data_IF_817319381525
#
_entry.id   IF_817319381525
#
_cell.length_a   1.000
_cell.length_b   1.000
_cell.length_c   1.000
_cell.angle_alpha   90.00
_cell.angle_beta   90.00
_cell.angle_gamma   90.00
#
_symmetry.space_group_name_H-M   'P 1'
#
loop_
_entity.id
_entity.type
_entity.pdbx_description
1 polymer ?
#
# COMPACT_ATOMS: atom_id res chain seq x y z
N UNK A 1 16.76 -47.64 -1.18
CA UNK A 1 15.52 -46.49 -1.62
C UNK A 1 14.21 -46.25 -0.78
N UNK A 2 13.55 -46.59 -0.06
CA UNK A 2 12.41 -46.17 0.60
C UNK A 2 13.26 -45.41 1.78
N UNK A 3 13.21 -45.14 2.15
CA UNK A 3 14.09 -44.26 3.25
C UNK A 3 14.64 -42.99 2.53
N UNK A 4 15.13 -43.08 1.23
CA UNK A 4 15.80 -42.09 0.79
C UNK A 4 14.49 -41.02 0.54
N UNK A 5 13.61 -41.54 -0.31
CA UNK A 5 12.52 -40.83 -0.53
C UNK A 5 11.85 -40.32 0.46
N UNK A 6 11.58 -41.18 1.65
CA UNK A 6 10.81 -40.62 2.74
C UNK A 6 11.14 -39.05 3.20
N UNK A 7 12.86 -39.05 3.09
CA UNK A 7 13.58 -38.04 3.85
C UNK A 7 12.99 -36.83 2.21
N UNK A 8 13.34 -36.93 1.23
CA UNK A 8 13.01 -35.90 0.27
C UNK A 8 11.64 -35.60 0.24
N UNK A 9 10.52 -36.22 0.43
CA UNK A 9 9.60 -36.18 1.03
C UNK A 9 9.10 -35.34 2.59
N UNK A 10 10.10 -35.63 3.48
CA UNK A 10 10.12 -34.87 4.48
C UNK A 10 10.37 -33.46 4.61
N UNK A 11 11.35 -33.54 3.44
CA UNK A 11 12.09 -32.09 3.43
C UNK A 11 10.77 -30.80 2.59
N UNK A 12 10.70 -31.79 1.14
CA UNK A 12 9.49 -30.66 0.41
C UNK A 12 8.23 -30.72 1.46
N UNK A 13 7.98 -31.53 2.53
CA UNK A 13 6.76 -30.79 4.09
C UNK A 13 7.32 -30.29 4.96
N UNK A 14 8.62 -29.76 5.12
CA UNK A 14 9.18 -28.86 5.82
C UNK A 14 9.34 -27.45 4.51
N UNK A 15 9.70 -27.79 3.82
CA UNK A 15 9.69 -26.26 2.89
C UNK A 15 8.23 -26.31 2.89
N UNK A 16 7.11 -26.86 2.51
CA UNK A 16 5.62 -26.07 2.58
C UNK A 16 5.52 -25.89 3.88
N UNK A 17 5.52 -26.10 5.11
CA UNK A 17 5.23 -25.77 6.28
C UNK A 17 5.90 -24.07 6.79
N UNK A 18 7.08 -24.08 5.89
CA UNK A 18 7.63 -22.72 6.20
C UNK A 18 7.25 -21.69 5.13
N UNK A 19 6.32 -22.24 4.20
CA UNK A 19 5.35 -21.41 3.36
C UNK A 19 4.11 -21.02 4.19
N UNK A 20 3.85 -21.79 5.14
CA UNK A 20 2.37 -21.75 6.10
C UNK A 20 2.84 -20.38 7.63
N UNK A 21 4.01 -20.17 7.24
CA UNK A 21 4.50 -19.25 8.48
C UNK A 21 4.49 -17.43 7.57
N UNK A 22 3.25 -17.06 6.78
CA UNK A 22 3.43 -16.03 6.56
C UNK A 22 2.32 -15.11 6.97
N UNK A 23 2.61 -15.48 8.06
CA UNK A 23 1.72 -14.41 9.43
C UNK A 23 3.17 -14.27 10.51
N UNK A 24 4.56 -14.48 10.14
CA UNK A 24 5.12 -14.02 10.76
C UNK A 24 5.65 -12.45 10.58
N UNK A 25 4.79 -11.62 11.61
CA UNK A 25 4.93 -10.79 12.08
C UNK A 25 5.82 -9.84 11.05
N UNK A 26 5.11 -9.07 10.04
CA UNK A 26 6.22 -7.87 9.34
C UNK A 26 6.13 -6.85 10.89
N UNK A 27 6.91 -7.48 11.05
CA UNK A 27 7.53 -6.90 12.45
C UNK A 27 8.20 -5.22 12.03
N UNK A 28 8.73 -4.29 13.08
CA UNK A 28 10.07 -3.29 12.60
C UNK A 28 11.18 -3.84 11.81
N UNK A 29 11.74 -4.80 11.88
CA UNK A 29 13.01 -5.27 11.49
C UNK A 29 12.45 -5.52 10.11
N UNK A 30 11.61 -6.29 9.70
CA UNK A 30 10.96 -7.25 8.51
C UNK A 30 10.76 -6.02 7.82
N UNK A 31 10.30 -4.75 8.01
CA UNK A 31 9.63 -3.75 7.19
C UNK A 31 11.10 -2.59 7.18
N UNK A 32 11.86 -2.51 7.90
CA UNK A 32 13.36 -2.21 7.61
C UNK A 32 14.20 -2.89 6.44
N UNK A 33 14.09 -3.74 6.56
CA UNK A 33 14.61 -5.09 5.66
C UNK A 33 14.01 -5.43 4.06
N UNK A 34 12.69 -4.88 4.38
CA UNK A 34 12.03 -5.12 2.95
C UNK A 34 12.09 -3.19 2.26
N UNK A 35 12.63 -2.22 3.38
CA UNK A 35 12.41 -0.83 2.75
C UNK A 35 13.58 -0.79 1.88
N UNK A 36 14.93 -1.34 2.46
CA UNK A 36 15.86 -1.28 2.15
C UNK A 36 16.26 -1.95 0.65
N UNK A 37 15.56 -3.62 0.59
CA UNK A 37 15.98 -4.46 -0.53
C UNK A 37 15.18 -3.61 -1.60
N UNK A 38 13.71 -2.79 -1.39
CA UNK A 38 13.17 -2.42 -2.53
C UNK A 38 12.98 -0.72 -2.47
N UNK A 39 14.31 0.23 -1.97
CA UNK A 39 13.64 1.41 -1.35
C UNK A 39 13.30 2.02 -3.24
N UNK A 40 13.84 1.70 -4.22
CA UNK A 40 13.58 1.90 -5.57
C UNK A 40 12.28 1.88 -5.66
N UNK A 41 11.84 1.04 -5.60
CA UNK A 41 10.32 0.29 -6.19
C UNK A 41 9.29 1.20 -4.89
N UNK A 42 9.92 1.65 -4.41
CA UNK A 42 9.10 2.23 -3.09
C UNK A 42 8.68 3.75 -3.48
N UNK A 43 9.96 4.19 -3.86
CA UNK A 43 9.81 5.97 -4.74
C UNK A 43 9.14 6.22 -5.86
N UNK A 44 9.21 4.75 -6.40
CA UNK A 44 9.00 4.36 -8.08
C UNK A 44 7.13 4.53 -7.62
N UNK A 45 6.75 3.91 -7.29
CA UNK A 45 5.11 3.30 -6.91
C UNK A 45 4.97 4.83 -6.37
N UNK A 46 5.15 5.16 -5.38
CA UNK A 46 5.05 6.69 -4.65
C UNK A 46 4.63 7.81 -5.49
N UNK A 47 6.07 7.86 -6.21
CA UNK A 47 5.78 8.76 -7.52
C UNK A 47 4.67 8.67 -8.48
N UNK A 48 4.73 7.45 -9.27
CA UNK A 48 3.42 6.88 -10.28
C UNK A 48 2.39 7.30 -9.35
N UNK A 49 1.69 6.87 -8.13
CA UNK A 49 0.98 6.89 -7.63
C UNK A 49 0.55 8.77 -7.43
N UNK A 50 1.01 9.28 -6.99
CA UNK A 50 0.80 10.71 -5.76
C UNK A 50 0.49 11.60 -6.94
N UNK A 51 1.49 11.50 -8.92
CA UNK A 51 1.84 12.39 -9.97
C UNK A 51 0.68 12.04 -10.37
N UNK A 52 0.37 10.84 -10.82
CA UNK A 52 -0.72 10.32 -11.61
C UNK A 52 -2.11 10.84 -10.53
N UNK A 53 -2.45 11.55 -9.70
CA UNK A 53 -3.85 11.90 -9.03
C UNK A 53 -3.41 13.50 -9.52
N UNK A 54 -4.81 14.01 -10.33
CA UNK A 54 -5.03 15.44 -10.79
C UNK A 54 -5.10 16.08 -9.69
N UNK A 55 -4.19 17.42 -9.10
CA UNK A 55 -3.99 18.65 -8.30
C UNK A 55 -5.67 18.79 -7.44
N UNK A 56 -6.29 18.90 -8.85
CA UNK A 56 -7.50 19.42 -8.00
C UNK A 56 -8.12 18.25 -7.45
N UNK A 57 -7.82 17.25 -7.60
CA UNK A 57 -8.72 15.92 -6.95
C UNK A 57 -7.91 15.61 -5.45
N UNK A 58 -6.86 15.86 -5.66
CA UNK A 58 -6.21 15.90 -4.32
C UNK A 58 -6.08 16.74 -3.36
N UNK A 59 -6.64 18.33 -3.89
CA UNK A 59 -7.02 19.20 -2.56
C UNK A 59 -8.35 18.59 -2.06
N UNK A 60 -8.80 18.28 -2.42
CA UNK A 60 -10.60 18.18 -1.86
C UNK A 60 -10.75 16.57 -1.92
N UNK A 61 -10.15 15.68 -1.82
CA UNK A 61 -10.37 13.81 -1.80
C UNK A 61 -8.93 13.52 -1.50
N UNK A 62 -9.72 12.39 -0.71
CA UNK A 62 -8.20 11.43 -0.32
C UNK A 62 -8.49 10.52 -1.50
N UNK A 63 -7.33 9.73 -2.00
CA UNK A 63 -7.30 8.76 -3.23
C UNK A 63 -7.12 7.23 -2.54
N UNK A 64 -7.45 6.32 -2.85
CA UNK A 64 -6.99 4.90 -1.89
C UNK A 64 -7.20 3.79 -3.11
N UNK A 65 -5.75 3.10 -2.93
CA UNK A 65 -5.71 2.03 -4.25
C UNK A 65 -5.44 0.54 -3.61
N UNK A 66 -6.02 -0.18 -3.17
CA UNK A 66 -6.27 -1.38 -2.57
C UNK A 66 -6.18 -3.08 -3.47
N UNK A 67 -5.30 -3.31 -3.59
CA UNK A 67 -5.56 -4.64 -4.34
C UNK A 67 -6.20 -5.99 -2.97
N UNK A 68 -7.24 -6.94 -3.80
CA UNK A 68 -8.07 -7.60 -3.10
C UNK A 68 -7.41 -8.77 -3.51
N UNK A 69 -6.42 -9.36 -2.99
CA UNK A 69 -6.12 -10.95 -3.07
C UNK A 69 -7.23 -12.03 -3.36
N UNK A 70 -8.05 -12.13 -2.63
CA UNK A 70 -8.75 -13.18 -2.65
C UNK A 70 -9.72 -13.23 -4.16
N UNK A 71 -9.97 -11.93 -4.59
CA UNK A 71 -10.80 -12.17 -5.64
C UNK A 71 -9.72 -11.46 -7.25
N UNK A 72 -8.53 -11.69 -6.75
CA UNK A 72 -7.80 -10.71 -8.19
C UNK A 72 -7.90 -10.02 -8.66
N UNK A 73 -8.74 -8.32 -7.66
CA UNK A 73 -9.13 -7.32 -8.55
C UNK A 73 -8.41 -6.24 -7.64
N UNK A 74 -8.88 -5.10 -7.98
CA UNK A 74 -8.52 -3.66 -7.50
C UNK A 74 -9.78 -2.55 -7.14
N UNK A 75 -9.55 -2.75 -5.58
CA UNK A 75 -10.76 -1.88 -5.41
C UNK A 75 -9.71 -0.01 -5.57
N UNK A 76 -10.45 1.29 -6.15
CA UNK A 76 -10.25 2.72 -5.97
C UNK A 76 -11.62 3.05 -5.02
N UNK A 77 -10.88 3.94 -4.33
CA UNK A 77 -12.03 4.51 -2.93
C UNK A 77 -11.34 6.60 -3.60
N UNK A 78 -11.99 6.80 -3.92
CA UNK A 78 -12.20 8.30 -3.41
C UNK A 78 -13.17 8.90 -2.68
N UNK A 79 -12.19 9.83 -1.32
CA UNK A 79 -12.97 9.93 0.16
C UNK A 79 -13.17 11.50 0.12
N UNK A 80 -14.27 12.19 0.28
CA UNK A 80 -14.02 13.82 0.21
C UNK A 80 -13.32 13.86 1.36
N UNK A 81 -12.87 15.36 1.32
CA UNK A 81 -12.14 15.62 2.60
C UNK A 81 -13.15 16.96 3.05
N UNK A 82 -13.70 16.57 2.36
CA UNK A 82 -15.18 17.80 3.52
C UNK A 82 -16.22 16.84 3.99
N UNK A 83 -16.55 16.91 5.36
CA UNK A 83 -18.11 16.50 5.99
C UNK A 83 -19.23 17.28 5.61
N UNK A 84 -20.15 16.83 5.57
CA UNK A 84 -21.38 17.36 4.87
C UNK A 84 -22.18 16.04 6.13
N UNK A 85 -23.03 16.71 7.14
CA UNK A 85 -23.50 16.37 8.00
C UNK A 85 -23.11 15.49 9.09
N UNK A 86 -22.06 15.18 9.44
CA UNK A 86 -21.36 14.07 9.85
C UNK A 86 -20.50 12.83 9.04
N UNK A 87 -20.85 12.89 7.68
CA UNK A 87 -20.55 11.99 6.98
C UNK A 87 -19.53 12.50 5.60
N UNK A 88 -18.48 11.81 5.38
CA UNK A 88 -17.15 12.28 3.85
C UNK A 88 -18.03 11.16 2.84
N UNK A 89 -18.62 11.69 1.75
CA UNK A 89 -18.89 11.12 0.46
C UNK A 89 -17.63 10.38 0.07
N UNK A 90 -18.15 9.20 0.06
CA UNK A 90 -17.44 8.38 -0.36
C UNK A 90 -17.97 7.65 -2.14
N UNK A 91 -16.65 7.12 -2.74
CA UNK A 91 -16.62 6.73 -3.87
C UNK A 91 -16.03 5.55 -4.36
N UNK A 92 -16.56 4.56 -4.57
CA UNK A 92 -15.88 3.12 -4.31
C UNK A 92 -15.67 2.08 -5.82
N UNK A 93 -15.12 1.92 -6.01
CA UNK A 93 -15.23 0.39 -7.79
C UNK A 93 -14.25 -0.33 -7.37
N UNK A 94 -14.34 -1.51 -7.79
CA UNK A 94 -13.78 -2.30 -7.82
C UNK A 94 -13.66 -3.24 -9.16
N UNK A 95 -12.33 -3.33 -9.76
CA UNK A 95 -11.69 -3.61 -10.92
C UNK A 95 -12.93 -4.95 -11.50
N UNK A 96 -13.19 -5.83 -10.91
CA UNK A 96 -14.09 -7.23 -11.29
C UNK A 96 -15.31 -7.26 -11.18
N UNK A 97 -16.54 -5.95 -10.28
CA UNK A 97 -17.86 -6.38 -10.86
C UNK A 97 -18.48 -5.97 -11.91
N UNK A 98 -19.29 -6.61 -12.16
CA UNK A 98 -19.99 -6.84 -13.43
C UNK A 98 -20.52 -5.50 -14.55
N UNK A 99 -20.62 -4.83 -13.59
CA UNK A 99 -20.41 -3.30 -14.77
C UNK A 99 -18.77 -2.87 -14.20
N UNK A 100 -18.57 -2.68 -15.06
CA UNK A 100 -17.22 -1.51 -14.93
C UNK A 100 -16.94 -0.22 -15.40
N UNK A 101 -18.51 -0.06 -15.53
CA UNK A 101 -18.72 1.43 -15.75
C UNK A 101 -18.42 2.53 -14.61
N UNK A 102 -18.39 2.25 -13.40
CA UNK A 102 -17.95 2.51 -12.54
C UNK A 102 -16.60 2.80 -12.03
N UNK A 103 -16.25 1.69 -12.46
CA UNK A 103 -14.11 1.60 -12.10
C UNK A 103 -14.05 2.54 -13.19
N UNK A 104 -14.04 2.64 -14.83
CA UNK A 104 -13.98 3.21 -16.18
C UNK A 104 -14.08 4.65 -15.90
N UNK A 105 -15.17 5.08 -14.80
CA UNK A 105 -15.89 6.55 -14.36
C UNK A 105 -14.58 6.79 -13.66
N UNK A 106 -14.32 6.16 -12.71
CA UNK A 106 -13.03 6.24 -11.54
C UNK A 106 -11.84 6.44 -12.22
N UNK A 107 -11.37 5.81 -12.88
CA UNK A 107 -10.22 5.50 -14.11
C UNK A 107 -9.97 7.15 -14.66
N UNK A 108 -11.13 7.37 -15.42
CA UNK A 108 -11.32 8.70 -16.61
C UNK A 108 -10.74 9.73 -15.68
N UNK A 109 -11.76 10.31 -14.26
CA UNK A 109 -11.62 10.82 -13.42
C UNK A 109 -10.32 11.37 -12.58
N UNK A 110 -9.65 10.21 -12.82
CA UNK A 110 -8.14 9.93 -12.15
C UNK A 110 -7.53 10.13 -13.19
N UNK A 111 -7.75 10.47 -14.62
CA UNK A 111 -6.96 10.38 -15.92
C UNK A 111 -6.14 8.91 -15.93
N UNK A 112 -6.20 7.99 -15.55
CA UNK A 112 -5.72 6.21 -15.45
C UNK A 112 -6.29 5.85 -16.74
N UNK A 113 -5.29 5.02 -17.10
CA UNK A 113 -6.09 3.52 -17.54
C UNK A 113 -5.94 2.16 -17.16
N UNK A 114 -5.94 1.21 -17.42
CA UNK A 114 -5.95 0.04 -16.81
C UNK A 114 -3.79 -0.43 -17.20
N UNK A 115 -2.98 0.41 -17.96
CA UNK A 115 -1.89 -0.30 -17.82
C UNK A 115 -1.05 0.68 -16.57
N UNK A 116 -1.81 1.50 -15.91
CA UNK A 116 -1.16 2.24 -15.04
C UNK A 116 -2.19 1.24 -13.30
N UNK A 117 -3.19 1.42 -13.36
CA UNK A 117 -3.27 0.28 -12.91
C UNK A 117 -2.77 -0.61 -12.18
N UNK A 118 -2.28 -1.41 -13.54
CA UNK A 118 -1.80 -2.96 -13.26
C UNK A 118 -0.47 -2.41 -12.84
N UNK A 119 0.29 -1.02 -13.40
CA UNK A 119 2.02 -1.33 -13.25
C UNK A 119 2.24 -0.51 -11.46
N UNK A 120 0.91 0.33 -10.96
CA UNK A 120 0.61 0.46 -9.56
C UNK A 120 0.91 -1.15 -8.99
N UNK A 121 -0.27 -2.03 -9.23
CA UNK A 121 -0.35 -3.25 -8.75
C UNK A 121 0.65 -3.77 -8.67
N UNK A 122 1.34 -4.13 -10.02
CA UNK A 122 2.51 -4.64 -9.79
C UNK A 122 4.13 -4.70 -9.07
N UNK A 123 3.73 -2.80 -8.39
CA UNK A 123 5.00 -2.20 -7.59
C UNK A 123 4.20 -2.79 -6.30
N UNK A 124 3.39 -2.66 -5.94
CA UNK A 124 2.65 -2.90 -4.51
C UNK A 124 3.11 -4.57 -4.38
N UNK A 125 2.57 -5.32 -5.13
CA UNK A 125 2.96 -6.84 -4.51
C UNK A 125 4.21 -7.58 -4.64
N UNK A 126 5.37 -6.87 -5.44
CA UNK A 126 6.47 -6.87 -5.40
C UNK A 126 7.41 -6.23 -3.88
N UNK A 127 7.19 -5.18 -3.38
CA UNK A 127 7.01 -4.67 -2.20
C UNK A 127 6.34 -5.07 -1.05
N UNK A 128 5.70 -6.20 -1.24
CA UNK A 128 4.76 -7.10 -0.39
C UNK A 128 3.57 -6.49 -0.10
N UNK A 129 3.19 -4.77 -0.04
CA UNK A 129 2.33 -4.17 0.27
C UNK A 129 0.76 -4.56 -0.86
N UNK A 130 0.16 -3.69 -0.25
CA UNK A 130 -1.24 -4.24 -0.71
C UNK A 130 -2.04 -2.52 -0.84
N UNK A 131 -1.86 -2.08 -0.20
CA UNK A 131 -2.49 -0.67 -0.29
C UNK A 131 -1.97 0.43 -0.20
N UNK A 132 -1.93 1.31 -1.06
CA UNK A 132 -1.96 2.87 -1.46
C UNK A 132 -2.40 4.02 -0.96
N UNK A 133 -2.49 5.06 -0.41
CA UNK A 133 -3.17 6.32 -0.27
C UNK A 133 -2.98 7.43 0.04
N UNK A 134 -3.21 8.61 -0.31
CA UNK A 134 -2.75 9.55 0.05
C UNK A 134 -3.15 10.10 1.47
N UNK A 135 -2.63 10.48 1.95
CA UNK A 135 -2.75 11.18 3.36
C UNK A 135 -2.53 12.69 3.64
N UNK A 136 -3.09 13.32 4.51
CA UNK A 136 -2.53 14.64 5.21
C UNK A 136 -2.45 14.71 6.41
N UNK A 137 -1.27 13.85 6.83
CA UNK A 137 0.01 13.70 7.78
C UNK A 137 0.53 15.68 7.91
N UNK A 138 0.67 15.53 8.81
CA UNK A 138 1.92 16.74 9.83
C UNK A 138 2.93 17.11 8.52
N UNK A 139 3.60 16.18 7.96
CA UNK A 139 4.79 15.62 7.20
C UNK A 139 4.34 14.86 6.08
N UNK A 140 3.82 14.38 5.40
CA UNK A 140 3.34 12.99 5.09
C UNK A 140 2.07 13.17 4.13
N UNK A 141 2.25 12.80 2.94
CA UNK A 141 1.71 13.10 1.70
C UNK A 141 0.80 11.71 1.42
N UNK A 142 1.46 10.43 1.53
CA UNK A 142 1.32 9.41 0.87
C UNK A 142 1.65 8.14 1.76
N UNK A 143 0.80 7.17 2.10
CA UNK A 143 1.43 5.75 2.97
C UNK A 143 1.16 4.48 2.32
N UNK A 144 2.09 3.94 2.43
CA UNK A 144 1.31 2.50 1.84
C UNK A 144 1.65 1.47 3.10
N UNK A 145 0.87 0.50 2.72
CA UNK A 145 0.99 -1.23 3.67
C UNK A 145 0.41 -1.77 3.47
N UNK A 146 0.76 -2.75 4.43
CA UNK A 146 -0.10 -4.35 3.95
C UNK A 146 -1.58 -3.93 4.76
N UNK A 147 -2.30 -4.28 4.14
CA UNK A 147 -3.62 -4.44 4.82
C UNK A 147 -4.07 -5.51 5.77
N UNK A 148 -3.03 -6.41 5.94
CA UNK A 148 -2.84 -7.71 6.83
C UNK A 148 -2.68 -6.98 8.26
N UNK A 149 -1.20 -6.32 8.18
CA UNK A 149 -0.30 -5.86 8.94
C UNK A 149 -0.53 -4.18 9.71
N UNK A 150 -1.94 -3.94 10.15
CA UNK A 150 -2.38 -2.45 9.95
C UNK A 150 -1.18 -1.56 11.69
N UNK A 151 -0.81 -2.21 12.06
CA UNK A 151 0.29 -2.03 13.14
C UNK A 151 1.55 -0.95 12.28
N UNK A 152 1.92 -0.82 10.96
CA UNK A 152 2.83 -0.31 10.35
C UNK A 152 3.04 0.06 9.22
N UNK A 153 3.09 1.07 8.36
CA UNK A 153 2.79 1.77 7.51
C UNK A 153 4.29 2.17 7.19
N UNK A 154 4.79 2.65 5.57
CA UNK A 154 5.77 3.37 5.19
C UNK A 154 5.28 4.61 4.58
N UNK A 155 5.64 5.72 4.94
CA UNK A 155 5.55 7.35 5.03
C UNK A 155 6.23 7.86 4.26
N UNK A 156 5.94 9.04 2.85
CA UNK A 156 6.14 9.84 2.46
C UNK A 156 6.25 10.83 2.71
N UNK A 157 7.43 11.88 2.34
CA UNK A 157 8.03 12.92 2.60
C UNK A 157 7.45 14.02 1.79
N UNK A 158 6.12 14.90 2.12
CA UNK A 158 5.89 15.94 1.62
C UNK A 158 7.37 16.71 0.72
N UNK A 159 7.25 16.67 -0.18
CA UNK A 159 8.65 17.16 -1.05
C UNK A 159 8.81 18.49 -0.64
N UNK A 160 8.19 19.53 0.34
CA UNK A 160 8.66 20.57 1.00
C UNK A 160 9.12 20.52 2.39
N UNK A 161 9.31 19.07 2.73
CA UNK A 161 9.84 19.12 4.07
C UNK A 161 11.00 18.36 3.78
N UNK A 162 12.43 19.14 4.79
CA UNK A 162 13.07 18.22 4.41
C UNK A 162 13.33 17.53 6.05
N UNK A 163 13.81 16.06 6.06
CA UNK A 163 13.65 15.05 7.00
C UNK A 163 14.28 15.81 8.14
N UNK A 164 15.17 16.73 8.72
CA UNK A 164 15.61 17.35 10.20
C UNK A 164 14.56 18.12 10.53
N UNK A 165 14.14 18.42 9.64
CA UNK A 165 12.50 19.24 10.13
C UNK A 165 11.42 18.40 10.42
N UNK A 166 11.38 16.99 10.72
CA UNK A 166 10.25 15.79 11.22
C UNK A 166 11.13 15.67 12.73
N UNK A 167 9.86 16.89 13.80
CA UNK A 167 10.20 16.60 15.15
C UNK A 167 9.34 14.89 15.45
N UNK A 168 10.12 13.98 16.28
CA UNK A 168 10.33 12.71 16.46
C UNK A 168 9.00 12.96 17.62
N UNK A 169 7.73 12.42 17.59
CA UNK A 169 6.65 12.94 19.24
C UNK A 169 6.64 11.41 19.40
N UNK A 170 7.56 11.18 20.22
CA UNK A 170 8.06 9.94 21.39
C UNK A 170 8.14 8.59 20.85
N UNK A 171 8.94 7.92 21.46
CA UNK A 171 9.23 6.52 21.25
C UNK A 171 7.88 5.79 21.41
N UNK A 172 7.26 5.85 22.23
CA UNK A 172 5.96 5.50 23.19
C UNK A 172 4.99 5.76 22.41
N UNK A 173 4.64 5.92 21.03
CA UNK A 173 3.21 5.58 20.59
C UNK A 173 2.44 4.23 20.56
N UNK A 174 1.37 4.11 21.04
CA UNK A 174 0.93 3.10 20.93
C UNK A 174 -0.09 2.34 19.51
N UNK A 175 0.23 3.10 18.56
CA UNK A 175 -0.18 2.90 17.23
C UNK A 175 1.82 2.83 16.43
N UNK A 176 2.37 2.64 16.67
CA UNK A 176 3.71 1.77 16.08
C UNK A 176 4.46 2.64 15.71
N UNK A 177 5.86 2.66 15.14
CA UNK A 177 7.14 3.39 15.25
C UNK A 177 6.28 3.55 13.68
N UNK A 178 6.64 5.02 13.31
CA UNK A 178 6.60 5.97 12.27
C UNK A 178 7.91 5.84 11.25
N UNK A 179 7.96 4.89 9.91
CA UNK A 179 9.39 4.62 9.56
C UNK A 179 9.14 6.17 8.46
N UNK A 180 9.30 6.75 8.43
CA UNK A 180 9.41 8.02 7.29
C UNK A 180 10.83 7.82 6.48
N UNK A 181 10.19 7.41 5.21
CA UNK A 181 11.44 7.47 3.51
C UNK A 181 11.69 8.87 3.80
N UNK A 182 13.00 9.31 4.43
CA UNK A 182 13.29 9.92 3.07
C UNK A 182 14.61 9.38 2.32
N UNK A 183 15.05 10.48 1.25
CA UNK A 183 16.46 10.09 0.24
C UNK A 183 17.30 10.77 1.47
#
# INVERSE_FOLDING_TARGET
>A
MKYLMQILLGLILLQLLQSCDYSKSRDVLWMKKNFENNAELFFDVTNLFNNSIPIKLKKENYVNFNINDKNNSVDIIIISKKVINGERVTQKANSQRLDNKNFNLLLKNLGWNYSKVDSIRNMLQRIKCNTIRTVDYKYFDVEIYDSSNLSYSYLHLKHSIEYHNIKTISNNSKYGNLFSISL
#
